data_IF_487067446727
#
_entry.id   IF_487067446727
#
_cell.length_a   1.000
_cell.length_b   1.000
_cell.length_c   1.000
_cell.angle_alpha   90.00
_cell.angle_beta   90.00
_cell.angle_gamma   90.00
#
_symmetry.space_group_name_H-M   'P 1'
#
loop_
_entity.id
_entity.type
_entity.pdbx_description
1 polymer ?
#
# COMPACT_ATOMS: atom_id res chain seq x y z
N UNK A 1 -43.55 29.93 -27.12
CA UNK A 1 -44.36 28.67 -27.54
C UNK A 1 -43.48 27.45 -27.96
N UNK A 2 -43.60 26.88 -26.70
CA UNK A 2 -42.91 25.43 -26.99
C UNK A 2 -41.36 25.20 -26.96
N UNK A 3 -40.69 24.24 -25.84
CA UNK A 3 -40.88 23.28 -25.26
C UNK A 3 -39.59 23.10 -23.90
N UNK A 4 -40.30 22.52 -22.97
CA UNK A 4 -39.79 22.10 -21.80
C UNK A 4 -38.08 21.65 -21.46
N UNK A 5 -37.96 22.18 -20.53
CA UNK A 5 -36.68 21.62 -19.49
C UNK A 5 -36.36 19.83 -19.68
N UNK A 6 -34.85 19.58 -19.97
CA UNK A 6 -35.24 18.35 -19.84
C UNK A 6 -34.41 18.12 -18.39
N UNK A 7 -35.24 16.85 -18.01
CA UNK A 7 -34.89 16.63 -16.70
C UNK A 7 -33.65 15.44 -16.19
N UNK A 8 -32.56 16.15 -16.00
CA UNK A 8 -31.09 14.87 -15.64
C UNK A 8 -31.69 14.05 -14.75
N UNK A 9 -31.52 12.58 -15.14
CA UNK A 9 -32.08 11.84 -14.35
C UNK A 9 -30.45 11.28 -13.86
N UNK A 10 -30.57 11.56 -12.43
CA UNK A 10 -29.24 10.98 -11.54
C UNK A 10 -28.82 9.55 -11.74
N UNK A 11 -28.06 9.17 -12.59
CA UNK A 11 -27.95 7.91 -11.77
C UNK A 11 -26.93 7.89 -11.10
N UNK A 12 -27.67 7.15 -10.01
CA UNK A 12 -27.37 6.56 -8.59
C UNK A 12 -25.99 5.72 -8.88
N UNK A 13 -24.67 5.90 -9.21
CA UNK A 13 -23.95 4.73 -9.00
C UNK A 13 -23.80 4.11 -7.51
N UNK A 14 -24.60 2.82 -7.12
CA UNK A 14 -23.96 2.77 -6.07
C UNK A 14 -22.40 2.50 -6.07
N UNK A 15 -21.67 2.60 -4.84
CA UNK A 15 -20.89 2.13 -4.79
C UNK A 15 -20.86 0.38 -4.32
N UNK A 16 -20.00 0.05 -5.52
CA UNK A 16 -19.42 -1.15 -5.90
C UNK A 16 -18.26 -1.45 -4.86
N UNK A 17 -18.50 -1.79 -3.35
CA UNK A 17 -17.04 -1.91 -2.52
C UNK A 17 -16.56 -3.23 -3.33
N UNK A 18 -15.40 -2.56 -3.42
CA UNK A 18 -14.19 -3.28 -4.34
C UNK A 18 -14.32 -4.38 -2.60
N UNK A 19 -13.74 -5.32 -2.80
CA UNK A 19 -14.03 -6.59 -1.39
C UNK A 19 -12.68 -5.64 -0.98
N UNK A 20 -12.46 -5.34 -0.06
CA UNK A 20 -11.38 -5.31 1.19
C UNK A 20 -10.81 -6.32 0.95
N UNK A 21 -9.67 -6.91 -0.03
CA UNK A 21 -9.02 -8.50 0.08
C UNK A 21 -8.68 -8.30 1.31
N UNK A 22 -9.34 -9.25 2.51
CA UNK A 22 -9.02 -8.89 3.54
C UNK A 22 -6.97 -9.18 3.74
N UNK A 23 -6.54 -8.75 3.96
CA UNK A 23 -5.12 -8.35 4.07
C UNK A 23 -4.60 -9.98 4.45
N UNK A 24 -5.13 -10.44 5.25
CA UNK A 24 -4.78 -11.62 6.18
C UNK A 24 -4.80 -12.67 5.45
N UNK A 25 -5.90 -12.76 4.58
CA UNK A 25 -6.57 -13.67 3.31
C UNK A 25 -5.16 -13.35 2.29
N UNK A 26 -4.65 -12.46 1.87
CA UNK A 26 -3.63 -12.22 0.66
C UNK A 26 -2.34 -12.92 1.28
N UNK A 27 -2.17 -12.20 2.62
CA UNK A 27 -0.64 -13.09 3.10
C UNK A 27 -1.28 -14.78 3.72
N UNK A 28 -2.43 -15.65 3.76
CA UNK A 28 -2.56 -16.45 3.82
C UNK A 28 -2.11 -17.65 2.51
N UNK A 29 -2.54 -16.78 1.30
CA UNK A 29 -1.97 -17.80 0.25
C UNK A 29 -0.78 -17.58 0.01
N UNK A 30 0.10 -16.62 0.60
CA UNK A 30 1.42 -16.68 0.45
C UNK A 30 2.39 -18.15 1.00
N UNK A 31 2.49 -19.20 0.51
CA UNK A 31 3.14 -20.43 0.69
C UNK A 31 4.61 -20.06 0.94
N UNK A 32 5.16 -19.49 0.73
CA UNK A 32 6.59 -19.12 1.25
C UNK A 32 7.18 -17.78 2.88
N UNK A 33 6.08 -17.74 2.84
CA UNK A 33 6.09 -17.02 4.63
C UNK A 33 5.81 -18.53 5.44
N UNK A 34 5.03 -19.44 5.12
CA UNK A 34 5.27 -20.55 5.96
C UNK A 34 6.24 -21.96 5.81
N UNK A 35 6.79 -21.67 4.45
CA UNK A 35 7.88 -22.37 4.11
C UNK A 35 9.16 -22.19 4.55
N UNK A 36 9.51 -20.84 4.60
CA UNK A 36 10.17 -20.52 4.64
C UNK A 36 10.17 -19.75 6.84
N UNK A 37 9.11 -20.10 7.39
CA UNK A 37 8.76 -19.90 8.50
C UNK A 37 9.46 -18.32 8.86
N UNK A 38 8.59 -17.37 7.98
CA UNK A 38 9.35 -15.86 8.07
C UNK A 38 8.23 -15.28 9.08
N UNK A 39 7.54 -15.85 10.13
CA UNK A 39 6.92 -15.21 11.51
C UNK A 39 8.26 -15.48 12.58
N UNK A 40 8.64 -16.55 12.47
CA UNK A 40 9.61 -17.08 13.51
C UNK A 40 10.92 -16.37 13.37
N UNK A 41 11.40 -16.03 11.60
CA UNK A 41 13.01 -15.69 11.17
C UNK A 41 12.37 -13.89 11.51
N UNK A 42 11.33 -13.04 11.68
CA UNK A 42 11.07 -12.04 12.31
C UNK A 42 11.35 -11.77 13.49
N UNK A 43 10.65 -12.84 14.32
CA UNK A 43 10.97 -12.39 15.79
C UNK A 43 12.65 -12.21 16.39
N UNK A 44 13.86 -13.19 15.52
CA UNK A 44 15.13 -12.37 15.71
C UNK A 44 15.87 -11.65 14.73
N UNK A 45 15.19 -10.98 13.59
CA UNK A 45 15.89 -9.91 12.30
C UNK A 45 14.58 -10.06 11.99
N UNK A 46 14.00 -8.27 11.31
CA UNK A 46 13.15 -8.11 10.51
C UNK A 46 14.53 -7.23 9.02
N UNK A 47 15.52 -7.04 9.16
CA UNK A 47 16.48 -6.47 8.43
C UNK A 47 16.37 -5.22 8.38
N UNK A 48 16.20 -4.84 9.63
CA UNK A 48 15.76 -3.28 9.80
C UNK A 48 17.24 -2.59 9.54
N UNK A 49 17.56 -1.22 8.43
CA UNK A 49 18.85 -0.70 8.54
C UNK A 49 19.13 -1.75 7.14
N UNK A 50 18.95 -2.60 7.39
CA UNK A 50 19.69 -2.92 5.65
C UNK A 50 19.36 -2.70 4.34
N UNK A 51 20.42 -1.93 3.00
CA UNK A 51 20.00 -1.69 2.36
C UNK A 51 19.98 -2.59 1.47
N UNK A 52 18.96 -3.08 0.44
CA UNK A 52 19.43 -3.76 -0.89
C UNK A 52 18.65 -3.21 -2.01
N UNK A 53 19.90 -3.82 -2.82
CA UNK A 53 19.62 -3.37 -4.69
C UNK A 53 18.96 -4.20 -5.28
N UNK A 54 18.12 -3.39 -5.70
CA UNK A 54 17.37 -4.16 -7.20
C UNK A 54 17.24 -3.70 -8.38
N UNK A 55 18.40 -4.81 -9.26
CA UNK A 55 18.97 -4.30 -10.11
C UNK A 55 17.60 -4.97 -11.86
N UNK A 56 16.99 -4.10 -11.69
CA UNK A 56 15.61 -4.51 -12.54
C UNK A 56 15.20 -3.07 -13.55
N UNK A 57 13.99 -3.41 -13.83
CA UNK A 57 13.64 -2.40 -15.13
C UNK A 57 13.09 -0.78 -14.48
N UNK A 58 13.39 -1.05 -12.77
CA UNK A 58 13.10 -0.07 -12.03
C UNK A 58 11.95 -0.19 -10.84
N UNK A 59 12.32 0.89 -9.89
CA UNK A 59 10.97 1.05 -8.75
C UNK A 59 10.40 2.21 -8.56
N UNK A 60 9.02 1.94 -8.56
CA UNK A 60 7.94 2.64 -8.26
C UNK A 60 7.88 3.76 -6.69
N UNK A 61 8.84 4.39 -6.21
CA UNK A 61 8.88 4.87 -5.18
C UNK A 61 7.19 5.24 -4.25
N UNK A 62 6.52 5.90 -5.32
CA UNK A 62 4.78 5.95 -4.81
C UNK A 62 4.12 4.53 -4.99
N UNK A 63 4.57 3.46 -5.08
CA UNK A 63 4.10 1.78 -4.69
C UNK A 63 3.22 2.44 -3.02
N UNK A 64 2.45 2.64 -2.89
CA UNK A 64 1.16 2.47 -1.87
C UNK A 64 2.31 1.86 -0.29
N UNK A 65 2.61 0.23 -1.08
CA UNK A 65 3.32 -1.02 0.05
C UNK A 65 4.71 -0.49 -0.04
N UNK A 66 5.17 0.43 -1.11
CA UNK A 66 7.03 0.87 -0.67
C UNK A 66 6.49 2.65 -0.44
N UNK A 67 6.07 3.30 -0.41
CA UNK A 67 6.07 4.21 0.88
C UNK A 67 7.29 4.63 2.03
N UNK A 68 8.39 5.38 1.42
CA UNK A 68 9.16 5.79 2.36
C UNK A 68 10.71 4.78 2.47
N UNK A 69 10.70 3.55 1.78
CA UNK A 69 11.49 2.21 1.64
C UNK A 69 12.24 2.39 0.47
N UNK A 70 11.67 3.35 -0.92
CA UNK A 70 12.59 3.39 -1.83
C UNK A 70 13.59 4.41 -1.57
N UNK A 71 15.32 4.39 -1.68
CA UNK A 71 15.96 5.11 -2.00
C UNK A 71 16.35 5.00 -3.02
N UNK A 72 16.80 6.42 -3.70
CA UNK A 72 17.58 7.12 -4.68
C UNK A 72 18.80 5.67 -4.97
N UNK A 73 18.87 5.03 -6.56
CA UNK A 73 19.85 4.77 -6.13
C UNK A 73 21.10 5.52 -7.15
N UNK A 74 22.48 5.04 -7.67
CA UNK A 74 22.61 5.81 -8.77
C UNK A 74 22.85 6.03 -10.07
N UNK A 75 22.11 5.28 -10.33
CA UNK A 75 21.57 5.06 -12.05
C UNK A 75 20.59 5.73 -11.98
N UNK A 76 20.71 6.36 -13.70
CA UNK A 76 19.73 7.99 -14.02
C UNK A 76 18.45 7.54 -14.41
N UNK A 77 18.06 6.40 -14.90
CA UNK A 77 16.91 5.75 -14.83
C UNK A 77 16.45 4.81 -14.33
N UNK A 78 15.45 4.84 -13.22
CA UNK A 78 14.90 4.14 -12.45
C UNK A 78 13.34 3.83 -12.60
N UNK A 79 12.84 4.50 -13.63
CA UNK A 79 11.32 4.47 -13.97
C UNK A 79 11.10 2.99 -14.14
N UNK A 80 10.17 2.92 -13.79
CA UNK A 80 9.41 0.88 -13.66
C UNK A 80 8.50 1.23 -14.46
N UNK A 81 8.79 0.47 -15.97
CA UNK A 81 7.86 0.74 -16.87
C UNK A 81 6.95 -0.54 -16.76
N UNK A 82 7.25 -1.78 -16.19
CA UNK A 82 6.84 -2.83 -16.52
C UNK A 82 6.15 -3.31 -15.32
N UNK A 83 6.40 -2.63 -14.03
CA UNK A 83 6.27 -3.04 -12.56
C UNK A 83 7.01 -4.45 -12.26
N UNK A 84 7.25 -5.22 -12.87
CA UNK A 84 8.90 -6.23 -12.46
C UNK A 84 9.47 -5.78 -11.42
N UNK A 85 10.42 -4.76 -11.73
CA UNK A 85 10.93 -4.20 -10.50
C UNK A 85 10.40 -3.86 -9.03
N UNK A 86 8.84 -3.02 -9.28
CA UNK A 86 8.28 -2.79 -7.98
C UNK A 86 7.51 -3.98 -7.52
N UNK A 87 7.09 -5.06 -8.31
CA UNK A 87 6.92 -6.22 -8.23
C UNK A 87 8.07 -6.95 -6.99
N UNK A 88 8.78 -7.22 -7.21
CA UNK A 88 10.31 -7.32 -6.66
C UNK A 88 10.67 -6.85 -5.29
N UNK A 89 10.76 -5.51 -5.56
CA UNK A 89 11.23 -4.52 -4.14
C UNK A 89 9.81 -4.68 -3.03
N UNK A 90 8.63 -5.38 -3.68
CA UNK A 90 7.83 -5.75 -3.05
C UNK A 90 7.34 -6.74 -1.97
N UNK A 91 8.02 -7.48 -2.73
CA UNK A 91 8.45 -8.94 -2.05
C UNK A 91 10.03 -8.26 -1.09
N UNK A 92 10.92 -7.85 -1.24
CA UNK A 92 11.58 -7.28 -0.22
C UNK A 92 11.42 -6.63 0.73
N UNK A 93 10.76 -5.34 0.57
CA UNK A 93 9.89 -4.35 1.55
C UNK A 93 8.90 -3.76 1.54
N UNK A 94 7.72 -5.12 0.99
CA UNK A 94 6.41 -4.68 1.09
C UNK A 94 6.20 -4.63 2.66
N UNK A 95 4.93 -3.09 3.28
CA UNK A 95 4.78 -3.13 4.19
C UNK A 95 3.68 -3.70 4.52
N UNK A 96 2.45 -4.83 3.40
CA UNK A 96 1.61 -5.19 3.50
C UNK A 96 0.44 -3.56 3.65
N UNK A 97 -0.99 -3.30 3.31
CA UNK A 97 -1.66 -2.66 3.20
C UNK A 97 -2.16 -1.77 4.60
N UNK A 98 -1.07 -2.52 5.55
CA UNK A 98 -1.55 -2.00 7.14
C UNK A 98 -1.13 -1.24 7.91
N UNK A 99 -0.52 0.03 6.76
CA UNK A 99 -0.28 0.95 7.29
C UNK A 99 -1.23 2.40 6.91
N UNK A 100 -2.28 1.76 7.47
CA UNK A 100 -3.43 2.91 7.15
C UNK A 100 -2.54 4.44 8.30
N UNK A 101 -2.41 5.24 7.36
CA UNK A 101 -2.53 6.84 8.52
C UNK A 101 -3.46 6.74 8.87
N UNK A 102 -3.73 6.49 9.96
CA UNK A 102 -4.98 7.04 10.83
C UNK A 102 -4.83 8.51 11.25
N UNK A 103 -5.57 9.16 10.31
CA UNK A 103 -5.80 10.87 11.07
C UNK A 103 -6.70 10.11 12.53
N UNK A 104 -5.35 10.62 13.70
CA UNK A 104 -5.98 10.91 15.13
C UNK A 104 -6.43 12.23 15.32
N UNK A 105 -7.82 12.49 14.85
CA UNK A 105 -8.39 13.58 15.45
C UNK A 105 -8.74 13.10 16.89
N UNK A 106 -7.84 13.80 17.79
CA UNK A 106 -8.15 13.89 19.19
C UNK A 106 -8.83 15.08 19.76
N UNK A 107 -9.82 15.73 19.23
CA UNK A 107 -10.38 16.68 20.34
C UNK A 107 -11.73 16.76 20.51
N UNK A 108 -11.92 17.16 21.59
CA UNK A 108 -13.54 17.33 22.24
C UNK A 108 -14.23 16.46 23.51
N UNK A 109 -12.98 16.27 24.85
CA UNK A 109 -13.82 15.61 25.71
C UNK A 109 -13.39 17.50 26.92
N UNK A 110 -14.66 18.33 26.52
CA UNK A 110 -14.37 19.49 27.34
C UNK A 110 -14.77 18.83 28.73
N UNK A 111 -13.87 18.86 29.53
CA UNK A 111 -14.04 18.59 31.33
C UNK A 111 -12.74 19.02 32.04
N UNK A 112 -13.41 20.25 32.74
CA UNK A 112 -12.40 20.72 33.88
C UNK A 112 -12.06 19.70 34.66
N UNK A 113 -10.46 20.42 35.09
CA UNK A 113 -10.07 20.10 36.13
C UNK A 113 -8.61 20.95 36.21
N UNK A 114 -8.65 21.79 37.59
CA UNK A 114 -7.49 22.39 38.05
C UNK A 114 -7.42 23.66 37.65
#
# INVERSE_FOLDING_TARGET
>A
MVLLTAVMASVLAAPTAASAAEPDLVRSLQWQIQYLQLNDVHKKSTGAGIVVAVVDSGVDPQHPDLTGQVLQGPESSNTDVDGRGTGLAGLIAGMGIRAQVRPLWTRGITGSWG
#
